data_IF_299509126977
#
_entry.id   IF_299509126977
#
_cell.length_a   1.000
_cell.length_b   1.000
_cell.length_c   1.000
_cell.angle_alpha   90.00
_cell.angle_beta   90.00
_cell.angle_gamma   90.00
#
_symmetry.space_group_name_H-M   'P 1'
#
loop_
_entity.id
_entity.type
_entity.pdbx_description
1 polymer ?
#
# COMPACT_ATOMS: atom_id res chain seq x y z
N UNK A 1 -8.51 -31.91 -0.18
CA UNK A 1 -7.48 -29.92 0.05
C UNK A 1 -8.08 -29.90 1.79
N UNK A 2 -7.08 -30.07 2.56
CA UNK A 2 -7.63 -29.92 4.15
C UNK A 2 -8.00 -28.45 4.50
N UNK A 3 -9.26 -28.15 4.74
CA UNK A 3 -9.60 -26.93 5.16
C UNK A 3 -9.13 -26.13 6.30
N UNK A 4 -7.15 -25.77 6.01
CA UNK A 4 -7.08 -25.16 7.50
C UNK A 4 -7.77 -24.09 6.91
N UNK A 5 -8.21 -23.27 8.34
CA UNK A 5 -8.70 -21.85 8.35
C UNK A 5 -7.52 -20.67 8.31
N UNK A 6 -7.88 -19.67 7.54
CA UNK A 6 -7.13 -18.78 6.96
C UNK A 6 -6.69 -18.00 8.68
N UNK A 7 -4.92 -18.37 9.00
CA UNK A 7 -4.65 -17.40 9.64
C UNK A 7 -5.16 -16.14 9.65
N UNK A 8 -6.43 -15.53 10.27
CA UNK A 8 -6.04 -14.03 10.17
C UNK A 8 -5.49 -12.93 10.35
N UNK A 9 -4.51 -13.30 11.59
CA UNK A 9 -3.39 -12.81 12.16
C UNK A 9 -2.68 -12.46 10.68
N UNK A 10 -2.25 -13.09 9.79
CA UNK A 10 -1.08 -12.95 8.48
C UNK A 10 -1.92 -11.22 7.85
N UNK A 11 -3.00 -11.83 7.40
CA UNK A 11 -4.07 -10.54 7.19
C UNK A 11 -4.10 -9.14 7.72
N UNK A 12 -4.15 -9.52 9.11
CA UNK A 12 -4.04 -8.51 10.15
C UNK A 12 -2.88 -7.73 10.23
N UNK A 13 -1.67 -8.16 9.99
CA UNK A 13 -0.46 -8.39 10.16
C UNK A 13 0.03 -7.37 8.37
N UNK A 14 -0.52 -7.95 7.77
CA UNK A 14 -0.34 -7.37 6.49
C UNK A 14 -0.92 -5.66 6.07
N UNK A 15 -1.99 -5.89 6.39
CA UNK A 15 -2.90 -4.09 6.66
C UNK A 15 -2.35 -3.43 7.37
N UNK A 16 -1.75 -3.55 8.85
CA UNK A 16 -0.58 -2.94 9.77
C UNK A 16 0.53 -2.79 9.02
N UNK A 17 1.28 -3.28 8.42
CA UNK A 17 2.56 -3.23 7.31
C UNK A 17 2.45 -2.27 6.08
N UNK A 18 1.47 -2.08 5.47
CA UNK A 18 0.76 -1.64 4.67
C UNK A 18 0.57 0.00 4.79
N UNK A 19 -0.41 -0.45 6.38
CA UNK A 19 -0.12 1.30 7.10
C UNK A 19 0.85 1.90 7.23
N UNK A 20 1.85 1.57 7.85
CA UNK A 20 2.95 2.01 8.20
C UNK A 20 4.03 2.16 7.16
N UNK A 21 3.90 1.56 5.84
CA UNK A 21 4.78 1.83 4.61
C UNK A 21 4.27 3.05 3.77
N UNK A 22 2.82 3.23 4.03
CA UNK A 22 2.20 4.32 3.41
C UNK A 22 2.74 5.55 4.11
N UNK A 23 2.66 5.69 5.65
CA UNK A 23 3.68 6.84 6.44
C UNK A 23 4.62 7.06 6.03
N UNK A 24 5.47 6.10 5.75
CA UNK A 24 6.55 6.17 5.42
C UNK A 24 7.14 6.97 4.32
N UNK A 25 6.06 6.83 3.15
CA UNK A 25 5.72 7.18 1.72
C UNK A 25 5.41 8.94 2.22
N UNK A 26 4.51 8.73 2.69
CA UNK A 26 3.93 10.17 3.74
C UNK A 26 5.64 11.20 3.74
N UNK A 27 5.95 10.46 4.93
CA UNK A 27 7.49 11.33 5.37
C UNK A 27 8.24 11.75 4.29
N UNK A 28 8.31 10.63 3.24
CA UNK A 28 9.35 11.12 1.98
C UNK A 28 8.95 12.57 1.40
N UNK A 29 7.50 12.85 0.58
CA UNK A 29 6.95 14.34 -0.15
C UNK A 29 7.81 15.21 0.39
N UNK A 30 7.79 15.35 2.10
CA UNK A 30 8.23 17.00 2.03
C UNK A 30 9.73 17.04 1.86
N UNK A 31 10.61 16.11 2.10
CA UNK A 31 12.12 16.14 1.93
C UNK A 31 12.20 15.72 0.17
N UNK A 32 11.64 15.30 -0.52
CA UNK A 32 11.57 14.83 -2.00
C UNK A 32 11.33 16.43 -2.73
N UNK A 33 10.34 17.13 -2.00
CA UNK A 33 9.88 18.72 -2.34
C UNK A 33 10.99 19.43 -2.07
N UNK A 34 11.45 19.16 -0.77
CA UNK A 34 12.70 20.32 -0.62
C UNK A 34 13.89 20.00 -1.50
N UNK A 35 13.94 19.15 -1.80
CA UNK A 35 15.34 18.88 -2.72
C UNK A 35 14.97 19.31 -4.34
N UNK A 36 14.12 18.95 -4.88
CA UNK A 36 13.54 19.56 -5.99
C UNK A 36 13.52 20.74 -5.59
N UNK A 37 13.34 22.02 -4.99
CA UNK A 37 13.02 22.99 -4.61
C UNK A 37 14.67 23.52 -4.65
N UNK A 38 15.18 22.85 -4.08
CA UNK A 38 16.87 23.22 -3.53
C UNK A 38 17.46 23.17 -4.94
N UNK A 39 17.63 21.62 -5.71
CA UNK A 39 18.07 21.74 -6.96
C UNK A 39 17.64 22.61 -8.14
N UNK A 40 16.25 23.04 -8.25
CA UNK A 40 15.68 23.91 -9.51
C UNK A 40 16.34 25.44 -9.34
N UNK A 41 16.59 25.86 -7.81
CA UNK A 41 17.47 26.89 -7.38
C UNK A 41 18.66 26.97 -7.75
N UNK A 42 19.10 25.82 -7.84
CA UNK A 42 20.97 25.64 -8.16
C UNK A 42 20.92 25.41 -9.82
N UNK A 43 19.43 25.06 -10.33
CA UNK A 43 19.58 25.33 -12.03
C UNK A 43 19.72 26.60 -12.22
N UNK A 44 18.57 27.35 -11.55
CA UNK A 44 18.63 28.75 -12.29
C UNK A 44 19.89 29.43 -12.24
N UNK A 45 20.69 29.32 -10.66
CA UNK A 45 22.20 30.06 -10.77
C UNK A 45 23.47 29.24 -11.47
N UNK A 46 23.20 28.81 -12.18
CA UNK A 46 24.33 27.36 -12.61
C UNK A 46 24.23 28.60 -14.28
N UNK A 47 25.35 28.77 -14.25
CA UNK A 47 26.23 29.41 -15.58
C UNK A 47 25.84 29.37 -16.80
N UNK A 48 24.80 29.70 -17.56
CA UNK A 48 24.39 29.27 -19.10
C UNK A 48 25.87 29.61 -20.21
N UNK A 49 26.63 29.87 -19.79
CA UNK A 49 27.28 30.56 -21.11
C UNK A 49 28.74 29.84 -21.01
N UNK A 50 29.13 28.95 -22.04
CA UNK A 50 30.75 28.63 -22.31
C UNK A 50 30.57 28.71 -24.35
N UNK A 51 31.03 29.97 -24.44
CA UNK A 51 30.90 30.13 -25.41
C UNK A 51 31.71 29.46 -26.73
N UNK A 52 31.45 28.18 -26.58
CA UNK A 52 32.36 27.02 -27.94
C UNK A 52 31.32 25.46 -27.89
N UNK A 53 30.61 26.00 -28.85
CA UNK A 53 30.12 24.61 -29.82
C UNK A 53 29.68 23.37 -29.30
N UNK A 54 29.42 23.04 -27.79
CA UNK A 54 28.76 21.75 -27.10
C UNK A 54 27.76 21.79 -26.71
N UNK A 55 26.59 20.91 -27.28
CA UNK A 55 25.16 21.28 -27.69
C UNK A 55 24.52 20.97 -26.65
N UNK A 56 24.77 21.33 -25.26
CA UNK A 56 24.31 21.21 -23.89
C UNK A 56 24.44 22.45 -22.84
N UNK A 57 24.45 23.30 -22.61
CA UNK A 57 24.32 23.93 -21.55
C UNK A 57 24.30 22.77 -20.38
N UNK A 58 24.92 22.95 -18.87
CA UNK A 58 24.49 22.31 -17.71
C UNK A 58 23.57 23.02 -17.27
N UNK A 59 23.26 24.20 -17.37
CA UNK A 59 21.95 24.69 -16.74
C UNK A 59 20.67 23.75 -17.45
N UNK A 60 20.73 23.69 -18.47
CA UNK A 60 19.42 23.23 -19.33
C UNK A 60 19.71 21.46 -18.89
N UNK A 61 20.33 20.46 -18.77
CA UNK A 61 20.45 19.53 -18.37
C UNK A 61 20.01 19.10 -16.89
N UNK A 62 20.38 20.23 -15.71
CA UNK A 62 19.85 20.20 -14.89
C UNK A 62 18.55 20.94 -14.73
N UNK A 63 17.77 21.70 -15.62
CA UNK A 63 16.25 22.07 -15.28
C UNK A 63 15.56 20.61 -16.26
N UNK A 64 16.14 19.53 -16.64
CA UNK A 64 15.67 18.69 -17.17
C UNK A 64 15.54 17.47 -16.18
N UNK A 65 16.48 16.99 -15.20
CA UNK A 65 16.54 16.59 -14.44
C UNK A 65 15.53 16.80 -13.17
N UNK A 66 15.39 18.22 -12.97
CA UNK A 66 14.19 18.56 -11.70
C UNK A 66 13.32 18.47 -12.46
N UNK A 67 12.59 18.44 -13.33
CA UNK A 67 11.38 18.16 -14.90
C UNK A 67 11.41 16.52 -14.16
N UNK A 68 12.65 15.57 -14.55
CA UNK A 68 12.62 13.92 -14.35
C UNK A 68 12.29 13.59 -13.10
N UNK A 69 12.56 14.05 -12.25
CA UNK A 69 12.38 13.89 -10.89
C UNK A 69 11.13 14.54 -10.25
N UNK A 70 10.33 15.60 -10.83
CA UNK A 70 9.08 16.12 -10.34
C UNK A 70 8.20 15.06 -11.04
N UNK A 71 8.27 14.63 -11.76
CA UNK A 71 7.40 13.23 -12.78
C UNK A 71 7.16 12.12 -11.83
N UNK A 72 8.42 12.06 -11.23
CA UNK A 72 8.61 10.60 -10.07
C UNK A 72 7.87 11.21 -9.40
N UNK A 73 8.18 12.05 -8.61
CA UNK A 73 7.50 12.52 -7.27
C UNK A 73 5.89 12.39 -8.16
N UNK A 74 4.99 12.45 -8.57
CA UNK A 74 3.72 12.53 -9.12
C UNK A 74 3.35 11.09 -9.29
N UNK A 75 4.51 10.33 -9.48
CA UNK A 75 4.32 9.10 -10.04
C UNK A 75 3.74 8.52 -8.72
N UNK A 76 5.23 8.90 -7.56
CA UNK A 76 5.08 7.71 -6.13
C UNK A 76 3.29 8.80 -5.64
N UNK A 77 3.19 9.91 -5.73
CA UNK A 77 2.03 10.13 -4.84
C UNK A 77 0.83 9.67 -5.49
N UNK A 78 0.53 9.03 -6.65
CA UNK A 78 -0.52 8.14 -7.75
C UNK A 78 0.17 6.75 -6.94
N UNK A 79 0.96 6.49 -7.13
CA UNK A 79 1.34 4.98 -6.46
C UNK A 79 0.69 4.90 -4.66
N UNK A 80 1.44 5.73 -4.13
CA UNK A 80 0.94 5.81 -2.47
C UNK A 80 -0.53 5.84 -2.70
N UNK A 81 -1.61 6.74 -3.29
CA UNK A 81 -3.19 6.46 -3.63
C UNK A 81 -3.83 4.95 -3.98
N UNK A 82 -2.59 4.65 -4.86
CA UNK A 82 -2.87 2.72 -5.08
C UNK A 82 -2.91 2.23 -4.02
N UNK A 83 -1.84 2.24 -3.49
CA UNK A 83 -1.41 1.58 -2.36
C UNK A 83 -2.27 1.44 -0.61
N UNK A 84 -3.13 2.89 -0.76
CA UNK A 84 -4.07 3.28 0.16
C UNK A 84 -5.18 2.57 -0.04
N UNK A 85 -5.65 2.51 -1.80
CA UNK A 85 -7.15 1.70 -2.16
C UNK A 85 -6.37 0.44 -1.52
N UNK A 86 -5.65 0.06 -2.05
CA UNK A 86 -5.13 -1.50 -2.03
C UNK A 86 -5.71 -1.84 -0.58
N UNK A 87 -5.05 -0.89 0.72
CA UNK A 87 -5.06 -1.01 2.04
C UNK A 87 -6.84 -1.21 2.09
N UNK A 88 -7.54 -0.78 2.20
CA UNK A 88 -9.01 -0.46 2.26
C UNK A 88 -9.51 -2.07 1.72
N UNK A 89 -9.14 -2.46 0.35
CA UNK A 89 -9.74 -3.83 0.10
C UNK A 89 -9.54 -4.48 0.83
N UNK A 90 -8.14 -4.68 1.34
CA UNK A 90 -7.45 -5.88 2.23
C UNK A 90 -8.37 -5.92 3.50
N UNK A 91 -8.57 -4.41 4.00
CA UNK A 91 -9.76 -4.66 5.25
C UNK A 91 -11.17 -4.86 5.07
N UNK A 92 -11.85 -4.54 3.64
CA UNK A 92 -12.91 -5.32 3.24
C UNK A 92 -13.04 -6.78 3.15
N UNK A 93 -11.97 -7.37 2.88
CA UNK A 93 -11.38 -8.57 2.90
C UNK A 93 -11.34 -9.47 3.96
N UNK A 94 -11.18 -8.48 4.76
CA UNK A 94 -10.57 -9.07 6.48
C UNK A 94 -12.41 -9.49 7.55
N UNK A 95 -13.09 -8.24 6.77
CA UNK A 95 -14.54 -8.18 7.18
C UNK A 95 -15.23 -9.54 6.57
N UNK A 96 -15.02 -9.62 5.59
CA UNK A 96 -15.73 -10.78 4.59
C UNK A 96 -15.18 -12.13 5.39
N UNK A 97 -13.87 -12.42 5.94
CA UNK A 97 -13.37 -13.51 6.26
C UNK A 97 -13.89 -13.69 7.69
N UNK A 98 -14.26 -12.91 8.57
CA UNK A 98 -14.85 -12.85 9.43
C UNK A 98 -16.41 -13.12 9.62
N UNK A 99 -17.02 -12.64 8.81
CA UNK A 99 -18.21 -13.25 8.07
C UNK A 99 -18.48 -14.71 7.46
N UNK A 100 -17.56 -14.67 6.76
CA UNK A 100 -17.75 -16.50 6.74
C UNK A 100 -17.21 -16.95 7.74
N UNK A 101 -16.38 -17.02 8.54
CA UNK A 101 -16.00 -17.26 9.86
C UNK A 101 -17.28 -17.71 10.69
N UNK A 102 -18.46 -16.71 10.94
CA UNK A 102 -19.45 -16.44 11.66
C UNK A 102 -20.20 -17.88 10.69
N UNK A 103 -20.46 -17.93 9.71
CA UNK A 103 -21.42 -18.98 8.74
C UNK A 103 -20.68 -20.17 9.18
N UNK A 104 -19.81 -20.60 9.25
CA UNK A 104 -18.97 -21.36 9.45
C UNK A 104 -19.10 -22.06 10.82
N UNK A 105 -18.87 -21.08 12.09
CA UNK A 105 -19.48 -21.64 13.16
C UNK A 105 -20.31 -22.14 13.29
N UNK A 106 -21.58 -21.41 12.92
CA UNK A 106 -23.39 -21.71 13.27
C UNK A 106 -23.46 -23.30 12.80
N UNK A 107 -23.05 -23.28 11.39
CA UNK A 107 -22.81 -24.78 10.71
C UNK A 107 -22.42 -25.77 12.01
N UNK A 108 -20.90 -25.27 12.24
CA UNK A 108 -20.52 -26.49 13.43
C UNK A 108 -21.94 -26.62 14.61
N UNK A 109 -21.93 -25.86 15.05
CA UNK A 109 -23.05 -25.16 16.25
C UNK A 109 -24.46 -26.20 15.97
N UNK A 110 -24.99 -25.81 14.62
CA UNK A 110 -25.95 -26.88 14.37
C UNK A 110 -25.90 -28.37 14.06
N UNK A 111 -24.58 -28.51 13.58
CA UNK A 111 -24.27 -29.71 13.42
C UNK A 111 -23.88 -31.01 15.32
N UNK A 112 -23.08 -29.78 15.71
CA UNK A 112 -23.32 -30.34 16.99
C UNK A 112 -24.59 -30.88 18.05
N UNK A 113 -25.30 -29.98 17.80
CA UNK A 113 -26.46 -29.66 18.46
C UNK A 113 -27.28 -30.91 17.65
N UNK A 114 -27.64 -30.96 16.26
CA UNK A 114 -27.90 -32.11 15.70
C UNK A 114 -28.12 -33.38 16.14
N UNK A 115 -26.71 -34.04 16.20
CA UNK A 115 -25.81 -34.76 16.75
C UNK A 115 -26.49 -35.43 18.71
N UNK A 116 -26.39 -33.90 19.36
CA UNK A 116 -26.91 -34.39 20.58
C UNK A 116 -27.85 -34.86 20.92
N UNK A 117 -28.82 -33.83 19.97
CA UNK A 117 -30.43 -34.24 20.08
C UNK A 117 -30.71 -35.55 19.45
N UNK A 118 -30.23 -35.91 18.39
CA UNK A 118 -30.28 -37.25 17.68
C UNK A 118 -29.55 -38.47 18.84
N UNK A 119 -28.83 -38.32 19.39
CA UNK A 119 -28.29 -39.37 19.96
C UNK A 119 -29.11 -39.23 21.77
N UNK A 120 -29.80 -38.06 22.01
CA UNK A 120 -30.59 -38.57 23.36
C UNK A 120 -31.68 -39.07 22.56
N UNK A 121 -32.68 -39.21 21.74
CA UNK A 121 -33.52 -39.73 20.73
C UNK A 121 -33.40 -41.27 20.39
N UNK A 122 -32.41 -41.61 20.75
CA UNK A 122 -31.39 -43.11 20.62
C UNK A 122 -31.57 -44.26 21.63
N UNK A 123 -31.86 -43.34 23.00
CA UNK A 123 -31.71 -43.88 24.13
C UNK A 123 -32.69 -44.01 25.17
N UNK A 124 -34.14 -43.73 24.58
CA UNK A 124 -35.53 -44.20 24.42
C UNK A 124 -35.77 -45.08 23.77
#
# INVERSE_FOLDING_TARGET
>A
MVHRPPDSRLLTNLIHHEKDYIKHLFALFPLSHAALTSLSAYAIASPSSGSHQSSVSPSQTLTALVEVLASSDDALHRYTQAVERWREELAGLKDLEEDVGAVLRDREILQVVFRFVSSMLLIH
#
